data_IF_947524753776
#
_entry.id   IF_947524753776
#
_cell.length_a   1.000
_cell.length_b   1.000
_cell.length_c   1.000
_cell.angle_alpha   90.00
_cell.angle_beta   90.00
_cell.angle_gamma   90.00
#
_symmetry.space_group_name_H-M   'P 1'
#
loop_
_entity.id
_entity.type
_entity.pdbx_description
1 polymer ?
#
# COMPACT_ATOMS: atom_id res chain seq x y z
N UNK A 1 12.19 -11.94 1.99
CA UNK A 1 11.43 -10.61 2.43
C UNK A 1 12.30 -9.20 2.23
N UNK A 2 13.74 -9.18 2.12
CA UNK A 2 14.33 -8.64 2.42
C UNK A 2 14.31 -7.08 0.90
N UNK A 3 13.62 -7.70 -0.14
CA UNK A 3 13.32 -6.74 -1.57
C UNK A 3 12.02 -5.92 -1.03
N UNK A 4 11.06 -6.95 -0.30
CA UNK A 4 9.75 -6.26 -0.12
C UNK A 4 10.07 -5.19 1.01
N UNK A 5 11.25 -4.94 1.69
CA UNK A 5 11.53 -3.96 2.50
C UNK A 5 12.29 -2.82 1.99
N UNK A 6 13.17 -3.11 0.98
CA UNK A 6 13.64 -2.39 0.10
C UNK A 6 12.87 -1.64 -0.97
N UNK A 7 11.59 -2.24 -1.17
CA UNK A 7 10.47 -1.39 -1.76
C UNK A 7 9.88 -0.40 -0.72
N UNK A 8 9.30 -1.19 0.32
CA UNK A 8 9.10 -0.10 1.49
C UNK A 8 9.97 1.05 1.39
N UNK A 9 11.08 1.12 1.79
CA UNK A 9 12.35 2.25 1.86
C UNK A 9 12.02 3.12 0.71
N UNK A 10 12.22 2.33 -0.49
CA UNK A 10 11.77 3.56 -1.37
C UNK A 10 10.81 4.22 -1.44
N UNK A 11 9.33 4.06 -1.22
CA UNK A 11 8.13 4.29 -1.27
C UNK A 11 8.31 5.58 -0.26
N UNK A 12 9.03 4.72 1.18
CA UNK A 12 9.11 6.38 2.07
C UNK A 12 9.74 6.91 1.74
N UNK A 13 11.17 6.92 1.29
CA UNK A 13 11.40 8.18 1.23
C UNK A 13 11.35 9.36 -0.17
N UNK A 14 10.62 8.52 -1.05
CA UNK A 14 9.87 9.05 -2.13
C UNK A 14 8.79 10.51 -1.60
N UNK A 15 7.89 9.66 -0.25
CA UNK A 15 7.33 10.62 0.40
C UNK A 15 7.68 11.84 1.46
N UNK A 16 9.20 11.22 1.80
CA UNK A 16 9.83 11.96 2.80
C UNK A 16 10.40 13.30 1.85
N UNK A 17 10.85 13.23 1.11
CA UNK A 17 11.50 14.05 -0.37
C UNK A 17 10.72 14.78 -0.63
N UNK A 18 9.27 14.56 -0.88
CA UNK A 18 8.61 15.33 -1.95
C UNK A 18 8.23 16.90 -1.36
N UNK A 19 8.97 16.84 0.07
CA UNK A 19 8.23 18.23 0.90
C UNK A 19 6.45 18.20 0.67
N UNK A 20 6.03 17.00 1.08
CA UNK A 20 4.05 17.13 1.43
C UNK A 20 4.13 16.92 2.96
N UNK A 21 3.32 18.47 3.39
CA UNK A 21 2.73 18.04 4.48
C UNK A 21 2.49 16.69 5.47
N UNK A 22 2.59 15.34 4.86
CA UNK A 22 2.38 14.15 5.19
C UNK A 22 3.28 13.28 5.78
N UNK A 23 2.20 13.26 6.84
CA UNK A 23 2.78 12.04 7.69
C UNK A 23 2.45 11.16 7.66
N UNK A 24 3.21 9.61 7.91
CA UNK A 24 2.47 8.35 8.45
C UNK A 24 1.93 8.75 9.37
N UNK A 25 0.93 7.71 9.74
CA UNK A 25 0.18 7.41 10.22
C UNK A 25 -0.50 5.80 10.57
N UNK A 26 -0.31 5.24 11.65
CA UNK A 26 -0.81 3.58 12.38
C UNK A 26 -2.17 3.44 11.65
N UNK A 27 -2.62 2.77 10.31
CA UNK A 27 -4.23 2.08 10.10
C UNK A 27 -4.39 0.82 10.63
N UNK A 28 -4.59 0.53 12.07
CA UNK A 28 -4.86 -0.25 12.84
C UNK A 28 -5.63 -1.20 11.82
N UNK A 29 -6.90 -1.10 10.86
CA UNK A 29 -8.52 -1.01 10.75
C UNK A 29 -7.25 -2.38 9.46
N UNK A 30 -6.13 -2.16 9.17
CA UNK A 30 -5.79 -2.73 7.99
C UNK A 30 -4.29 -3.02 7.84
N UNK A 31 -3.82 -2.97 9.40
CA UNK A 31 -2.71 -3.25 8.95
C UNK A 31 -1.39 -2.96 8.55
N UNK A 32 -1.39 -1.26 8.41
CA UNK A 32 -0.96 -0.58 7.42
C UNK A 32 -0.42 0.68 7.71
N UNK A 33 0.22 1.52 7.23
CA UNK A 33 0.74 2.52 7.18
C UNK A 33 -0.37 3.41 6.49
N UNK A 34 -0.70 4.83 6.81
CA UNK A 34 -1.72 5.72 6.28
C UNK A 34 -0.71 6.71 6.00
N UNK A 35 -0.85 7.13 4.70
CA UNK A 35 -0.66 8.69 4.33
C UNK A 35 -1.68 9.34 3.78
N UNK A 36 -1.75 10.44 3.78
CA UNK A 36 -3.20 10.86 2.68
C UNK A 36 -2.15 12.34 2.05
N UNK A 37 -2.36 12.66 0.74
CA UNK A 37 -2.09 13.58 -0.20
C UNK A 37 -2.76 14.04 -1.14
N UNK A 38 -2.21 15.73 -1.36
CA UNK A 38 -2.80 16.32 -2.43
C UNK A 38 -3.31 15.70 -4.17
N UNK A 39 -3.95 15.41 -4.05
CA UNK A 39 -5.09 14.99 -5.32
C UNK A 39 -4.23 15.26 -6.74
N UNK A 40 -3.71 16.94 -6.81
CA UNK A 40 -3.37 16.96 -7.96
C UNK A 40 -1.31 16.37 -8.41
N UNK A 41 -1.12 15.79 -7.24
CA UNK A 41 0.08 15.10 -7.52
C UNK A 41 -0.55 13.61 -7.97
N UNK A 42 -1.72 13.27 -8.11
CA UNK A 42 -1.90 11.91 -8.14
C UNK A 42 -1.72 11.41 -9.27
N UNK A 43 -0.85 12.06 -10.60
CA UNK A 43 -0.50 11.16 -11.49
C UNK A 43 0.78 10.71 -11.13
N UNK A 44 1.38 11.56 -10.90
CA UNK A 44 3.15 11.76 -10.54
C UNK A 44 3.64 10.68 -9.69
N UNK A 45 2.83 10.55 -8.72
CA UNK A 45 2.94 9.99 -7.44
C UNK A 45 2.14 7.98 -7.64
N UNK A 46 1.15 7.85 -8.85
CA UNK A 46 0.86 6.75 -9.29
C UNK A 46 2.12 6.23 -10.12
N UNK A 47 2.64 7.12 -11.59
CA UNK A 47 3.39 6.81 -11.98
C UNK A 47 5.08 6.20 -11.24
N UNK A 48 5.07 7.13 -9.99
CA UNK A 48 6.18 6.43 -9.40
C UNK A 48 5.71 5.13 -8.65
N UNK A 49 5.04 5.10 -8.30
CA UNK A 49 4.45 3.74 -7.21
C UNK A 49 4.35 2.44 -8.32
N UNK A 50 3.94 2.87 -9.96
CA UNK A 50 4.59 1.86 -10.71
C UNK A 50 5.76 1.00 -11.05
N UNK A 51 6.12 1.96 -10.63
CA UNK A 51 8.05 1.45 -11.27
C UNK A 51 8.66 0.66 -9.58
N UNK A 52 7.54 1.21 -8.49
CA UNK A 52 7.65 0.75 -7.50
C UNK A 52 7.36 -1.03 -7.00
N UNK A 53 6.31 -1.31 -7.75
CA UNK A 53 5.55 -2.07 -7.30
C UNK A 53 5.03 -2.72 -8.44
N UNK A 54 5.47 -4.25 -8.64
CA UNK A 54 5.18 -5.34 -9.66
C UNK A 54 4.20 -5.24 -10.54
N UNK A 55 2.91 -5.31 -10.12
CA UNK A 55 1.40 -5.22 -10.46
C UNK A 55 0.83 -3.78 -9.83
N UNK A 56 -0.29 -3.47 -10.57
CA UNK A 56 -1.79 -2.89 -10.21
C UNK A 56 -3.05 -3.15 -10.78
N UNK A 57 -3.87 -3.09 -9.93
CA UNK A 57 -4.96 -3.67 -10.25
C UNK A 57 -6.31 -2.35 -9.91
N UNK A 58 -7.09 -2.41 -10.45
CA UNK A 58 -8.09 -1.78 -10.43
C UNK A 58 -9.74 -2.82 -10.64
N UNK A 59 -10.98 -2.17 -10.43
CA UNK A 59 -11.97 -2.86 -10.15
C UNK A 59 -12.50 -3.82 -11.37
N UNK A 60 -11.61 -3.82 -12.29
CA UNK A 60 -11.96 -4.32 -13.79
C UNK A 60 -11.02 -5.37 -13.90
N UNK A 61 -9.61 -5.21 -13.48
CA UNK A 61 -8.58 -6.13 -13.75
C UNK A 61 -8.42 -7.27 -12.94
N UNK A 62 -8.72 -6.62 -11.50
CA UNK A 62 -8.64 -7.73 -10.36
C UNK A 62 -8.80 -8.60 -10.67
N UNK A 63 -10.32 -9.20 -11.35
CA UNK A 63 -10.57 -10.83 -11.53
C UNK A 63 -9.46 -11.51 -12.14
N UNK A 64 -8.66 -10.89 -12.52
CA UNK A 64 -7.52 -11.59 -13.03
C UNK A 64 -6.18 -12.04 -12.32
N UNK A 65 -5.90 -11.51 -11.44
CA UNK A 65 -5.55 -11.07 -10.08
C UNK A 65 -5.25 -12.66 -9.54
N UNK A 66 -3.89 -13.01 -9.19
CA UNK A 66 -3.90 -14.00 -8.66
C UNK A 66 -4.24 -14.32 -6.60
N UNK A 67 -4.69 -15.75 -6.48
CA UNK A 67 -5.34 -15.79 -5.66
C UNK A 67 -5.46 -15.03 -4.22
N UNK A 68 -4.16 -14.76 -4.38
CA UNK A 68 -3.52 -13.36 -3.08
C UNK A 68 -4.28 -12.74 -3.18
N UNK A 69 -3.97 -12.17 -4.22
CA UNK A 69 -4.30 -10.44 -4.02
C UNK A 69 -5.76 -10.43 -4.19
N UNK A 70 -6.40 -11.11 -4.81
CA UNK A 70 -8.10 -11.46 -4.69
C UNK A 70 -8.14 -11.74 -3.09
N UNK A 71 -7.58 -12.17 -2.38
CA UNK A 71 -8.19 -12.28 -1.02
C UNK A 71 -7.90 -10.79 -0.66
N UNK A 72 -6.87 -10.23 -0.44
CA UNK A 72 -6.25 -9.02 -0.33
C UNK A 72 -7.30 -8.32 -0.55
N UNK A 73 -7.76 -7.84 -1.70
CA UNK A 73 -8.82 -7.06 -2.14
C UNK A 73 -10.66 -7.63 -1.09
N UNK A 74 -10.63 -8.76 -1.02
CA UNK A 74 -11.93 -9.22 -0.44
C UNK A 74 -11.50 -8.91 1.21
N UNK A 75 -10.04 -8.38 1.86
CA UNK A 75 -10.11 -8.21 2.92
C UNK A 75 -10.28 -6.37 2.91
N UNK A 76 -10.46 -5.52 2.23
CA UNK A 76 -10.83 -4.38 1.81
C UNK A 76 -12.72 -3.98 1.40
N UNK A 77 -13.42 -5.20 1.31
CA UNK A 77 -14.75 -5.40 0.81
C UNK A 77 -14.43 -4.84 -0.63
N UNK A 78 -13.61 -5.24 -1.66
CA UNK A 78 -13.54 -4.67 -3.27
C UNK A 78 -12.70 -3.69 -3.00
N UNK A 79 -12.49 -3.16 -4.16
CA UNK A 79 -12.31 -1.79 -4.93
C UNK A 79 -13.33 -0.72 -5.60
N UNK A 80 -13.69 0.03 -5.61
CA UNK A 80 -14.84 1.06 -6.02
C UNK A 80 -13.85 1.66 -7.28
N UNK A 81 -14.92 2.21 -7.95
CA UNK A 81 -14.00 3.08 -9.02
C UNK A 81 -13.13 4.14 -8.81
N UNK A 82 -11.91 3.95 -9.80
CA UNK A 82 -10.69 5.46 -9.25
C UNK A 82 -10.09 4.62 -8.13
N UNK A 83 -10.52 3.53 -7.46
CA UNK A 83 -9.74 3.24 -6.26
C UNK A 83 -8.37 2.19 -7.15
N UNK A 84 -7.29 2.31 -6.85
CA UNK A 84 -6.05 1.44 -7.09
C UNK A 84 -5.51 0.31 -6.05
N UNK A 85 -5.25 -0.91 -6.60
CA UNK A 85 -4.06 -1.69 -5.27
C UNK A 85 -2.74 -2.05 -6.27
N UNK A 86 -2.03 -1.44 -5.78
CA UNK A 86 -0.43 -2.20 -6.16
C UNK A 86 0.16 -3.29 -5.52
N UNK A 87 0.65 -4.36 -5.84
CA UNK A 87 1.00 -5.30 -5.47
C UNK A 87 2.72 -5.63 -5.78
N UNK A 88 3.56 -5.84 -5.03
CA UNK A 88 4.83 -6.45 -5.18
C UNK A 88 4.87 -7.74 -4.10
N UNK A 89 4.65 -8.76 -4.72
CA UNK A 89 5.22 -10.34 -4.18
C UNK A 89 6.68 -10.95 -3.92
N UNK A 90 6.89 -11.78 -2.77
CA UNK A 90 8.19 -12.23 -2.34
C UNK A 90 7.38 -13.80 -1.45
N UNK A 91 7.26 -15.25 -2.35
CA UNK A 91 6.65 -16.27 -1.83
C UNK A 91 5.26 -15.66 -1.30
N UNK A 92 5.22 -16.44 -0.08
CA UNK A 92 3.45 -15.51 0.47
C UNK A 92 3.46 -14.62 0.55
N UNK A 93 4.29 -13.82 0.85
CA UNK A 93 3.93 -12.46 1.11
C UNK A 93 3.57 -11.52 0.19
N UNK A 94 2.95 -10.41 0.24
CA UNK A 94 2.49 -9.19 -0.80
C UNK A 94 2.61 -8.27 0.02
N UNK A 95 3.43 -7.40 -0.34
CA UNK A 95 3.74 -5.78 -0.31
C UNK A 95 2.60 -5.54 -1.00
N UNK A 96 1.85 -4.51 -0.43
CA UNK A 96 0.52 -3.90 -0.85
C UNK A 96 0.66 -2.04 -0.65
N UNK A 97 -0.11 -1.49 -1.96
CA UNK A 97 -0.27 0.05 -1.90
C UNK A 97 -1.77 0.18 -2.13
N UNK A 98 -2.78 0.47 -1.24
CA UNK A 98 -3.80 0.62 -1.29
C UNK A 98 -4.20 1.94 -1.85
N UNK A 99 -4.65 2.45 -2.85
CA UNK A 99 -4.86 3.68 -3.19
C UNK A 99 -6.46 4.26 -3.24
N UNK A 100 -6.58 5.12 -2.12
CA UNK A 100 -8.20 5.87 -2.05
C UNK A 100 -8.07 6.86 -2.60
N UNK A 101 -8.41 8.04 -3.83
CA UNK A 101 -8.91 8.87 -3.87
C UNK A 101 -10.46 9.50 -3.11
N UNK A 102 -10.00 10.34 -2.69
CA UNK A 102 -11.50 11.37 -2.12
C UNK A 102 -12.83 11.51 -3.11
N UNK A 103 -13.44 11.65 -2.65
CA UNK A 103 -14.95 11.43 -3.46
C UNK A 103 -14.73 13.20 -4.57
N UNK A 104 -14.29 14.23 -3.64
CA UNK A 104 -14.02 15.09 -4.54
C UNK A 104 -12.52 14.95 -5.63
N UNK A 105 -11.28 14.10 -5.59
CA UNK A 105 -10.24 14.03 -5.44
C UNK A 105 -9.43 14.82 -5.02
N UNK A 106 -9.56 15.76 -4.30
CA UNK A 106 -8.80 16.78 -3.45
C UNK A 106 -7.86 16.10 -3.15
N UNK A 107 -7.97 14.76 -2.38
CA UNK A 107 -7.00 14.18 -1.46
C UNK A 107 -6.97 12.77 -1.84
N UNK A 108 -5.91 12.05 -2.16
CA UNK A 108 -5.76 10.67 -1.94
C UNK A 108 -5.38 10.34 -0.75
N UNK A 109 -5.79 9.29 0.08
CA UNK A 109 -5.16 8.30 0.89
C UNK A 109 -4.51 7.06 0.83
N UNK A 110 -2.86 6.44 0.50
CA UNK A 110 -2.34 5.20 0.34
C UNK A 110 -1.98 4.94 1.47
N UNK A 111 -2.48 3.81 1.62
CA UNK A 111 -1.99 2.35 2.95
C UNK A 111 -1.40 1.72 2.06
N UNK A 112 -0.11 1.62 2.63
CA UNK A 112 1.44 0.14 2.46
C UNK A 112 1.24 -0.49 3.63
N UNK A 113 1.00 -1.73 3.08
CA UNK A 113 1.26 -2.92 4.34
C UNK A 113 1.38 -4.38 3.54
N UNK A 114 1.41 -5.29 4.69
CA UNK A 114 1.98 -6.67 4.93
C UNK A 114 0.84 -7.07 4.54
N UNK A 115 0.83 -8.40 3.41
CA UNK A 115 -0.75 -9.49 3.22
C UNK A 115 0.29 -10.67 3.05
N UNK A 116 -0.66 -11.68 3.55
CA UNK A 116 -0.11 -13.15 3.00
C UNK A 116 -1.17 -14.05 3.53
N UNK A 117 -1.64 -14.60 2.53
CA UNK A 117 -2.70 -16.04 2.15
C UNK A 117 -2.63 -16.91 3.62
N UNK A 118 -1.71 -17.71 3.97
CA UNK A 118 -1.45 -18.29 4.80
C UNK A 118 -1.73 -18.00 6.43
N UNK A 119 -1.66 -16.50 6.66
CA UNK A 119 -1.32 -16.05 8.02
C UNK A 119 -2.27 -16.34 9.50
N UNK A 120 -1.55 -16.65 10.26
CA UNK A 120 -2.64 -16.69 11.37
C UNK A 120 -2.58 -14.92 11.96
N UNK A 121 -3.45 -14.56 13.64
CA UNK A 121 -3.37 -13.29 13.79
C UNK A 121 -1.79 -12.82 14.20
N UNK A 122 -0.96 -13.56 14.86
CA UNK A 122 0.38 -13.11 15.32
C UNK A 122 1.18 -13.12 14.37
N UNK A 123 0.91 -13.21 12.79
CA UNK A 123 1.61 -12.99 11.54
C UNK A 123 1.51 -12.12 11.23
N UNK A 124 0.19 -11.12 11.30
CA UNK A 124 -0.48 -10.34 10.76
C UNK A 124 0.07 -9.41 11.64
N UNK A 125 0.05 -8.99 13.02
CA UNK A 125 0.94 -8.22 14.36
C UNK A 125 2.17 -8.15 13.53
N UNK A 126 3.53 -9.34 14.16
CA UNK A 126 4.36 -9.43 13.35
C UNK A 126 4.77 -8.12 12.16
N UNK A 127 4.10 -8.70 11.15
CA UNK A 127 4.19 -8.09 9.48
C UNK A 127 3.94 -6.41 9.59
N UNK A 128 2.62 -6.23 10.72
CA UNK A 128 2.26 -4.73 10.93
C UNK A 128 3.82 -3.89 11.55
N UNK A 129 4.32 -4.71 12.66
CA UNK A 129 5.12 -4.31 13.56
C UNK A 129 6.39 -3.80 12.75
N UNK A 130 6.98 -4.55 11.63
CA UNK A 130 8.00 -4.30 10.77
C UNK A 130 7.83 -2.91 9.83
N UNK A 131 6.58 -2.90 9.06
CA UNK A 131 6.14 -2.36 8.05
C UNK A 131 6.12 -0.53 8.94
N UNK A 132 5.34 -0.90 10.57
CA UNK A 132 5.69 0.65 11.28
C UNK A 132 6.93 1.12 11.88
N UNK A 133 8.03 0.15 11.99
CA UNK A 133 9.06 0.36 11.95
C UNK A 133 9.64 1.43 10.59
N UNK A 134 9.93 0.73 9.20
CA UNK A 134 10.07 1.53 7.96
C UNK A 134 9.60 2.85 8.38
N UNK A 135 8.36 2.91 8.14
CA UNK A 135 7.91 4.09 8.01
C UNK A 135 7.33 5.21 8.93
N UNK A 136 7.38 4.95 10.15
CA UNK A 136 7.17 5.70 11.29
C UNK A 136 8.24 5.54 12.30
N UNK A 137 9.37 5.11 12.17
CA UNK A 137 10.53 5.14 13.25
C UNK A 137 11.49 6.45 12.38
N UNK A 138 11.96 7.56 13.24
CA UNK A 138 12.50 8.59 12.85
C UNK A 138 14.30 7.62 13.21
N UNK A 139 14.87 7.83 12.01
CA UNK A 139 16.45 7.55 12.22
C UNK A 139 17.40 8.49 12.42
#
# INVERSE_FOLDING_TARGET
>A
MESLKECCFKIRDYFSGAATDTAWQPDERFHACLLTFDGTKGETVKKALMDMYNNCYDSSTVKKASKQEIKLVKSFAGLEKGQLLFTAGEGEVTLFGAWWPWRDNSKISLRVGFFSIEKNASDEDALFNIIREIFMKDR
#
